data_IF_444398370172
#
_entry.id   IF_444398370172
#
_cell.length_a   1.000
_cell.length_b   1.000
_cell.length_c   1.000
_cell.angle_alpha   90.00
_cell.angle_beta   90.00
_cell.angle_gamma   90.00
#
_symmetry.space_group_name_H-M   'P 1'
#
loop_
_entity.id
_entity.type
_entity.pdbx_description
1 polymer ?
#
# COMPACT_ATOMS: atom_id res chain seq x y z
N UNK A 1 40.36 -22.80 -1.71
CA UNK A 1 39.05 -23.82 -1.79
C UNK A 1 37.51 -22.15 -1.12
N UNK A 2 37.57 -21.16 -1.91
CA UNK A 2 36.51 -20.00 -1.48
C UNK A 2 34.94 -20.53 -1.50
N UNK A 3 34.35 -20.75 -0.27
CA UNK A 3 32.97 -21.10 -0.60
C UNK A 3 32.09 -19.31 -0.68
N UNK A 4 32.16 -19.61 -1.92
CA UNK A 4 30.80 -18.19 -2.06
C UNK A 4 29.46 -18.84 -1.77
N UNK A 5 29.29 -18.69 -0.62
CA UNK A 5 27.73 -18.21 -0.46
C UNK A 5 26.75 -17.29 -1.02
N UNK A 6 26.40 -18.18 -2.47
CA UNK A 6 25.00 -17.19 -2.77
C UNK A 6 24.15 -17.09 -2.37
N UNK A 7 23.73 -16.49 -0.95
CA UNK A 7 22.18 -15.91 0.03
C UNK A 7 21.66 -15.48 -0.94
N UNK A 8 20.83 -16.21 -1.77
CA UNK A 8 19.89 -15.80 -3.02
C UNK A 8 18.92 -14.86 -2.41
N UNK A 9 19.30 -13.81 -2.93
CA UNK A 9 18.05 -12.35 -2.25
C UNK A 9 16.89 -12.77 -2.91
N UNK A 10 16.11 -13.01 -1.82
CA UNK A 10 14.74 -13.19 -1.83
C UNK A 10 14.05 -12.18 -2.13
N UNK A 11 13.35 -11.65 -3.47
CA UNK A 11 12.52 -10.54 -3.51
C UNK A 11 11.21 -10.49 -2.59
N UNK A 12 11.16 -9.88 -1.42
CA UNK A 12 10.75 -10.16 0.01
C UNK A 12 9.41 -9.04 -1.25
N UNK A 13 8.25 -9.91 -1.94
CA UNK A 13 6.94 -9.48 -2.05
C UNK A 13 5.94 -8.51 -0.87
N UNK A 14 6.37 -7.17 -1.12
CA UNK A 14 5.77 -6.50 0.21
C UNK A 14 4.34 -6.21 -0.23
N UNK A 15 3.30 -6.61 0.74
CA UNK A 15 2.20 -6.73 1.04
C UNK A 15 1.58 -5.93 1.30
N UNK A 16 0.45 -5.07 0.88
CA UNK A 16 -0.32 -3.72 1.71
C UNK A 16 -1.25 -3.21 1.79
N UNK A 17 -2.02 -3.25 2.99
CA UNK A 17 -3.22 -2.96 2.87
C UNK A 17 -3.77 -1.34 2.54
N UNK A 18 -5.08 -1.35 1.21
CA UNK A 18 -4.67 0.07 0.44
C UNK A 18 -6.23 0.01 0.25
N UNK A 19 -6.66 1.19 0.08
CA UNK A 19 -7.71 1.95 -0.37
C UNK A 19 -7.81 2.25 -2.06
N UNK A 20 -8.21 1.88 -2.68
CA UNK A 20 -8.06 2.65 -4.18
C UNK A 20 -9.40 3.38 -4.76
N UNK A 21 -9.44 4.38 -4.82
CA UNK A 21 -10.38 5.38 -4.81
C UNK A 21 -11.64 5.07 -6.48
N UNK A 22 -12.47 4.98 -6.21
CA UNK A 22 -13.31 4.31 -6.73
C UNK A 22 -13.61 5.64 -8.07
N UNK A 23 -13.10 6.53 -7.81
CA UNK A 23 -13.41 7.89 -9.27
C UNK A 23 -12.41 8.24 -9.70
N UNK A 24 -10.78 8.03 -8.96
CA UNK A 24 -9.65 8.67 -9.96
C UNK A 24 -8.37 7.28 -9.87
N UNK A 25 -8.44 6.30 -9.54
CA UNK A 25 -8.37 5.41 -9.03
C UNK A 25 -6.53 5.73 -8.02
N UNK A 26 -6.74 6.45 -7.26
CA UNK A 26 -5.66 6.69 -6.79
C UNK A 26 -5.81 5.98 -5.24
N UNK A 27 -4.40 5.42 -4.83
CA UNK A 27 -3.93 4.86 -4.33
C UNK A 27 -3.61 5.09 -2.61
N UNK A 28 -4.45 5.15 -1.54
CA UNK A 28 -3.89 5.31 -0.41
C UNK A 28 -3.70 4.30 0.29
N UNK A 29 -2.04 3.92 1.15
CA UNK A 29 -1.84 3.13 2.26
C UNK A 29 -2.85 3.20 3.42
N UNK A 30 -3.18 1.87 3.55
CA UNK A 30 -4.59 2.55 5.16
C UNK A 30 -3.55 2.46 6.16
N UNK A 31 -2.15 2.08 6.04
CA UNK A 31 -0.97 2.73 7.33
C UNK A 31 -1.03 3.89 7.44
N UNK A 32 -1.42 4.76 6.68
CA UNK A 32 -1.18 6.08 6.42
C UNK A 32 -2.59 7.13 6.80
N UNK A 33 -3.83 6.52 6.84
CA UNK A 33 -4.90 7.27 7.12
C UNK A 33 -5.47 7.49 8.55
N UNK A 34 -6.07 8.54 8.89
CA UNK A 34 -6.29 9.29 10.44
C UNK A 34 -7.06 8.90 10.97
N UNK A 35 -7.10 8.28 12.31
CA UNK A 35 -7.79 8.09 13.43
C UNK A 35 -9.26 8.36 13.00
N UNK A 36 -9.78 9.28 12.15
CA UNK A 36 -11.14 9.37 11.71
C UNK A 36 -11.55 8.56 10.87
N UNK A 37 -10.83 8.64 9.91
CA UNK A 37 -10.90 7.62 8.64
C UNK A 37 -11.64 6.28 9.32
N UNK A 38 -10.37 5.80 10.37
CA UNK A 38 -10.69 4.58 10.78
C UNK A 38 -12.01 4.25 11.97
N UNK A 39 -12.31 5.68 12.97
CA UNK A 39 -13.47 5.38 12.94
C UNK A 39 -14.86 5.38 12.70
N UNK A 40 -14.84 6.11 11.26
CA UNK A 40 -15.96 6.78 11.06
C UNK A 40 -16.25 5.80 9.57
N UNK A 41 -15.38 5.16 9.12
CA UNK A 41 -15.09 4.55 7.80
C UNK A 41 -15.02 4.71 6.73
N UNK A 42 -14.57 6.57 6.60
CA UNK A 42 -15.27 6.92 5.71
C UNK A 42 -13.59 7.51 5.18
N UNK A 43 -13.29 8.08 3.97
CA UNK A 43 -12.22 7.83 3.73
C UNK A 43 -12.47 9.53 2.38
N UNK A 44 -11.67 10.66 2.54
CA UNK A 44 -11.33 11.65 1.83
C UNK A 44 -10.07 11.34 0.24
N UNK A 45 -10.33 11.32 -0.97
CA UNK A 45 -9.70 11.19 -1.84
C UNK A 45 -8.76 12.13 -1.83
N UNK A 46 -7.23 12.25 -1.82
CA UNK A 46 -6.26 13.79 -1.99
C UNK A 46 -6.03 13.80 -3.11
N UNK A 47 -6.54 12.95 -4.16
CA UNK A 47 -6.14 13.43 -6.05
C UNK A 47 -7.65 14.35 -5.77
N UNK A 48 -9.27 13.65 -5.87
CA UNK A 48 -10.25 13.81 -6.71
C UNK A 48 -10.93 14.54 -5.38
N UNK A 49 -10.41 14.83 -4.38
CA UNK A 49 -11.50 14.50 -3.17
C UNK A 49 -12.88 14.27 -3.01
N UNK A 50 -13.03 12.93 -3.55
CA UNK A 50 -14.06 11.75 -3.23
C UNK A 50 -14.20 11.86 -1.65
N UNK A 51 -15.44 12.41 -1.38
CA UNK A 51 -15.41 10.93 0.28
C UNK A 51 -16.18 10.22 0.26
N UNK A 52 -16.18 9.03 0.93
CA UNK A 52 -17.07 7.38 0.63
C UNK A 52 -16.69 6.76 1.71
N UNK A 53 -17.27 5.40 1.33
CA UNK A 53 -16.78 4.56 2.67
C UNK A 53 -15.58 4.29 1.64
N UNK A 54 -14.56 3.41 2.99
CA UNK A 54 -13.26 2.62 2.48
C UNK A 54 -13.66 1.48 2.35
N UNK A 55 -13.20 1.48 0.81
CA UNK A 55 -12.61 -0.13 0.58
C UNK A 55 -11.64 -0.65 0.81
N UNK A 56 -11.23 -2.19 1.57
CA UNK A 56 -10.01 -2.80 1.93
C UNK A 56 -9.58 -3.19 0.72
N UNK A 57 -7.89 -3.48 -0.01
CA UNK A 57 -7.64 -4.03 -0.89
C UNK A 57 -6.48 -4.70 -0.46
N UNK A 58 -5.63 -5.49 -0.57
CA UNK A 58 -4.79 -5.93 -0.43
C UNK A 58 -3.45 -5.76 -1.54
N UNK A 59 -2.45 -5.21 -2.10
CA UNK A 59 -1.62 -4.84 -3.62
C UNK A 59 -0.29 -5.19 -3.06
N UNK A 60 0.25 -5.73 -3.82
CA UNK A 60 1.48 -6.21 -4.14
C UNK A 60 2.09 -4.65 -4.19
N UNK A 61 3.35 -4.61 -3.28
CA UNK A 61 3.86 -3.50 -3.84
C UNK A 61 5.53 -3.41 -3.71
N UNK A 62 5.76 -3.34 -5.32
CA UNK A 62 7.32 -3.57 -5.34
C UNK A 62 8.19 -2.52 -4.57
N UNK A 63 8.23 -2.89 -3.48
CA UNK A 63 9.98 -2.35 -2.73
C UNK A 63 11.07 -2.43 -4.14
N UNK A 64 11.01 -1.24 -4.65
CA UNK A 64 12.16 -0.60 -5.44
C UNK A 64 13.40 -1.03 -5.16
N UNK A 65 14.02 -2.09 -4.87
CA UNK A 65 15.53 -2.64 -4.00
C UNK A 65 16.97 -1.31 -4.54
N UNK A 66 17.52 -0.57 -3.74
CA UNK A 66 17.98 0.56 -3.34
C UNK A 66 19.49 -0.19 -3.66
N UNK A 67 20.28 0.06 -5.30
CA UNK A 67 20.88 -0.43 -5.93
C UNK A 67 22.28 0.15 -5.19
#
# INVERSE_FOLDING_TARGET
MTNTSNDGQIDKKHWESVHICPRCACITNLSEIDLRTVTTGIVECPRCHWSGPIEIEIAEIDEAGEG
#
